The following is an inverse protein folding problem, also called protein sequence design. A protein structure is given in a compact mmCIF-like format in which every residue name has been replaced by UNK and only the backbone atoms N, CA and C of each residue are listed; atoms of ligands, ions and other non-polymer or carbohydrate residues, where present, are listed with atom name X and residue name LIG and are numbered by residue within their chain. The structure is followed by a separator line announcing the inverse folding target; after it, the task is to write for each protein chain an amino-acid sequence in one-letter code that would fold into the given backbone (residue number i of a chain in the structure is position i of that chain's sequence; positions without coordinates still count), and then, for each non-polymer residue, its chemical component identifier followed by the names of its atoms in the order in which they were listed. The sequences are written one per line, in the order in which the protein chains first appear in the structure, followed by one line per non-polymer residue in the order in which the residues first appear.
data_IF_397519975820
#
_entry.id   IF_397519975820
#
_cell.length_a   1.000
_cell.length_b   1.000
_cell.length_c   1.000
_cell.angle_alpha   90.00
_cell.angle_beta   90.00
_cell.angle_gamma   90.00
#
_symmetry.space_group_name_H-M   'P 1'
#
loop_
_entity.id
_entity.type
_entity.pdbx_description
1 polymer ?
#
# COMPACT_ATOMS: atom_id res chain seq x y z
N UNK A 1 -26.04 -5.25 1.12
CA UNK A 1 -25.89 -3.82 1.48
C UNK A 1 -24.75 -3.67 0.49
N UNK A 2 -24.76 -3.43 -0.65
CA UNK A 2 -23.25 -3.68 -1.80
C UNK A 2 -23.28 -2.40 -1.73
N UNK A 3 -22.09 -1.36 -1.23
CA UNK A 3 -21.04 -0.42 -1.56
C UNK A 3 -20.34 -0.53 -2.37
N UNK A 4 -20.85 -0.77 -4.03
CA UNK A 4 -19.81 -0.62 -4.74
C UNK A 4 -17.93 0.58 -4.41
N UNK A 5 -16.94 0.00 -3.59
CA UNK A 5 -15.58 0.47 -3.57
C UNK A 5 -15.34 0.71 -4.69
N UNK A 6 -15.45 2.03 -5.42
CA UNK A 6 -14.98 2.55 -6.22
C UNK A 6 -13.81 3.42 -6.07
N UNK A 7 -12.36 2.61 -6.01
CA UNK A 7 -10.99 3.48 -5.94
C UNK A 7 -10.94 4.22 -7.18
N UNK A 8 -11.19 5.61 -7.57
CA UNK A 8 -11.08 5.68 -8.97
C UNK A 8 -9.86 6.49 -8.93
N UNK A 9 -9.24 5.52 -9.23
CA UNK A 9 -8.38 5.89 -10.33
C UNK A 9 -8.45 6.79 -11.40
N UNK A 10 -9.16 8.34 -11.40
CA UNK A 10 -9.17 9.01 -12.42
C UNK A 10 -7.51 10.10 -12.23
N UNK A 11 -7.17 10.47 -13.87
CA UNK A 11 -7.70 10.28 -15.41
C UNK A 11 -6.17 10.79 -15.66
N UNK A 12 -5.40 9.69 -16.78
CA UNK A 12 -4.93 10.39 -18.34
C UNK A 12 -4.39 9.50 -19.45
N UNK A 13 -5.41 8.99 -19.92
CA UNK A 13 -4.63 8.30 -21.59
C UNK A 13 -3.80 9.11 -22.28
N UNK A 14 -2.20 8.46 -22.66
CA UNK A 14 -2.04 8.86 -23.94
C UNK A 14 -0.97 7.79 -24.69
N UNK A 15 -1.28 7.06 -25.65
CA UNK A 15 -0.37 6.42 -26.34
C UNK A 15 0.37 5.58 -25.86
N UNK A 16 0.55 3.94 -26.23
CA UNK A 16 1.69 3.77 -27.01
C UNK A 16 2.90 3.25 -26.25
N UNK A 17 3.58 2.15 -25.81
CA UNK A 17 4.58 1.74 -25.40
C UNK A 17 4.00 0.59 -23.95
N UNK A 18 4.42 -0.42 -24.09
CA UNK A 18 4.58 -1.79 -23.21
C UNK A 18 6.10 -1.15 -22.49
N UNK A 19 5.75 0.09 -21.86
CA UNK A 19 7.07 0.43 -20.41
C UNK A 19 6.34 -0.75 -19.41
N UNK A 20 6.97 -1.10 -18.28
CA UNK A 20 6.71 -1.90 -17.53
C UNK A 20 5.82 -1.27 -16.72
N UNK A 21 4.84 -1.38 -16.17
CA UNK A 21 4.17 -0.59 -15.18
C UNK A 21 4.95 -0.41 -13.90
N UNK A 22 5.33 0.76 -13.69
CA UNK A 22 6.26 1.50 -12.76
C UNK A 22 5.34 1.23 -11.51
N UNK A 23 5.56 0.13 -10.92
CA UNK A 23 5.08 -0.44 -9.55
C UNK A 23 6.37 1.16 -9.06
N UNK A 24 5.43 2.41 -8.30
CA UNK A 24 5.92 3.31 -8.32
C UNK A 24 7.04 3.30 -7.19
N UNK A 25 8.50 3.77 -7.61
CA UNK A 25 9.73 3.98 -6.94
C UNK A 25 9.86 4.64 -5.45
N UNK A 26 9.87 4.30 -4.34
CA UNK A 26 10.42 4.62 -3.09
C UNK A 26 11.16 5.95 -3.19
N UNK A 27 11.14 7.12 -2.52
CA UNK A 27 11.83 7.94 -2.82
C UNK A 27 13.04 8.34 -2.29
N UNK A 28 14.18 8.88 -2.32
CA UNK A 28 15.27 9.13 -1.66
C UNK A 28 15.22 8.90 -0.28
N UNK A 29 14.41 9.68 0.21
CA UNK A 29 14.53 9.59 1.84
C UNK A 29 13.58 8.57 2.53
N UNK A 30 12.66 7.85 1.62
CA UNK A 30 11.97 6.79 2.53
C UNK A 30 12.43 6.38 3.36
N UNK A 31 11.74 5.69 4.40
CA UNK A 31 11.57 4.87 4.81
C UNK A 31 11.84 3.29 4.34
N UNK A 32 13.04 2.53 4.14
CA UNK A 32 13.00 1.23 3.53
C UNK A 32 11.83 0.33 4.09
N UNK A 33 11.32 -0.43 2.35
CA UNK A 33 10.28 -1.16 2.85
C UNK A 33 10.05 -2.15 3.98
N UNK A 34 11.73 -2.78 4.08
CA UNK A 34 11.77 -3.71 5.67
C UNK A 34 11.65 -3.44 6.55
N UNK A 35 11.67 -1.90 6.93
CA UNK A 35 11.63 -1.21 8.16
C UNK A 35 10.00 -0.88 8.55
N UNK A 36 9.30 -0.62 7.40
CA UNK A 36 8.07 -0.53 7.49
C UNK A 36 7.45 -1.64 7.56
N UNK A 37 7.76 -2.87 7.24
CA UNK A 37 7.12 -4.42 7.36
C UNK A 37 7.80 -4.81 9.06
N UNK A 38 8.55 -4.22 9.31
CA UNK A 38 9.44 -4.23 10.97
C UNK A 38 8.18 -3.19 11.99
N UNK A 39 7.67 -2.21 11.84
CA UNK A 39 6.96 -1.41 12.39
C UNK A 39 5.14 -1.85 11.95
N UNK A 40 5.01 -2.29 10.74
CA UNK A 40 3.55 -3.13 10.73
C UNK A 40 3.44 -4.27 11.51
N UNK A 41 4.45 -4.86 11.87
CA UNK A 41 4.71 -6.36 12.53
C UNK A 41 3.96 -5.73 13.91
N UNK A 42 4.82 -4.78 14.68
CA UNK A 42 4.52 -4.17 15.90
C UNK A 42 3.16 -3.48 16.27
N UNK A 43 2.14 -3.28 15.06
CA UNK A 43 0.68 -2.99 15.16
C UNK A 43 0.05 -4.27 15.30
N UNK A 44 0.60 -5.22 15.09
CA UNK A 44 -0.23 -6.73 14.77
C UNK A 44 -0.29 -7.56 13.57
N UNK A 45 0.44 -6.73 12.52
CA UNK A 45 0.21 -7.62 11.60
C UNK A 45 1.08 -8.80 11.76
N UNK A 46 0.81 -9.80 11.08
CA UNK A 46 1.50 -11.23 10.86
C UNK A 46 2.00 -11.41 9.84
N UNK A 47 1.54 -11.31 8.68
CA UNK A 47 2.30 -10.88 7.22
C UNK A 47 1.79 -9.74 6.44
N UNK A 48 3.10 -9.57 6.00
CA UNK A 48 3.26 -8.44 4.40
C UNK A 48 2.87 -9.05 3.18
N UNK A 49 2.32 -9.49 2.36
CA UNK A 49 1.77 -10.04 0.92
C UNK A 49 2.59 -9.41 0.19
N UNK A 50 2.07 -7.64 0.57
CA UNK A 50 2.64 -6.30 -0.68
C UNK A 50 2.75 -4.95 0.04
N UNK A 51 3.85 -4.80 -0.19
CA UNK A 51 4.08 -3.58 0.02
C UNK A 51 4.49 -2.42 -1.69
N UNK A 52 4.40 -1.48 -1.87
CA UNK A 52 4.83 -0.50 -2.89
C UNK A 52 4.96 0.53 -2.73
N UNK A 53 5.01 2.14 -2.61
CA UNK A 53 5.66 2.79 -2.55
C UNK A 53 4.24 3.36 -4.09
N UNK A 54 3.76 4.47 -3.70
CA UNK A 54 2.30 4.76 -4.63
C UNK A 54 2.33 6.28 -3.81
N UNK A 55 1.62 7.05 -4.67
CA UNK A 55 0.86 8.10 -4.34
C UNK A 55 1.21 9.04 -3.14
N UNK A 56 3.17 8.75 -2.77
CA UNK A 56 3.30 9.44 -2.08
C UNK A 56 3.60 8.98 -0.56
N UNK A 57 3.04 7.52 -0.84
CA UNK A 57 2.92 6.92 0.74
C UNK A 57 3.53 5.29 0.41
N UNK A 58 3.66 4.45 1.32
CA UNK A 58 3.39 3.24 1.26
C UNK A 58 2.18 2.49 1.20
N UNK A 59 1.67 1.68 0.19
CA UNK A 59 0.62 1.07 -0.15
C UNK A 59 0.96 -0.76 0.01
N UNK A 60 0.30 -1.32 0.95
CA UNK A 60 0.08 -2.63 1.10
C UNK A 60 -0.89 -3.73 1.65
N UNK A 61 -0.66 -4.66 1.35
CA UNK A 61 -1.44 -5.77 1.96
C UNK A 61 -1.32 -6.59 2.87
N UNK A 62 -2.08 -6.98 3.93
CA UNK A 62 -1.37 -7.95 4.77
C UNK A 62 -2.21 -8.16 6.30
N UNK A 63 -1.89 -9.82 6.55
CA UNK A 63 -2.60 -10.75 7.69
C UNK A 63 -3.00 -9.43 8.87
N UNK A 64 -3.84 -8.92 9.64
CA UNK A 64 -3.63 -8.83 10.92
C UNK A 64 -5.37 -9.43 11.95
N UNK A 65 -4.50 -9.79 12.93
CA UNK A 65 -5.56 -10.40 13.62
C UNK A 65 -6.29 -11.53 12.63
N UNK A 66 -5.69 -11.91 12.17
CA UNK A 66 -6.49 -13.23 11.07
C UNK A 66 -7.37 -13.11 9.89
N UNK A 67 -7.36 -11.18 9.90
CA UNK A 67 -8.18 -10.62 8.49
C UNK A 67 -7.09 -10.29 7.87
N UNK A 68 -6.89 -10.29 6.16
CA UNK A 68 -6.51 -9.52 5.34
C UNK A 68 -6.86 -8.07 5.73
N UNK A 69 -6.29 -7.01 5.02
CA UNK A 69 -6.07 -6.14 5.51
C UNK A 69 -5.11 -4.99 4.44
N UNK A 70 -6.18 -3.89 3.88
CA UNK A 70 -4.99 -2.87 2.68
C UNK A 70 -5.01 -2.02 4.02
N UNK A 71 -3.82 -1.70 4.37
CA UNK A 71 -3.19 -0.06 4.36
C UNK A 71 -1.85 0.24 4.02
N UNK A 72 -2.26 1.91 4.15
CA UNK A 72 -1.42 3.33 3.97
C UNK A 72 -0.73 3.36 4.90
N UNK A 73 0.18 3.95 4.76
CA UNK A 73 1.59 4.20 5.98
C UNK A 73 2.59 5.32 5.02
N UNK A 74 2.71 6.02 6.21
CA UNK A 74 3.95 7.29 5.57
C UNK A 74 4.90 6.88 5.70
N UNK A 75 5.44 7.73 4.30
CA UNK A 75 6.79 7.09 4.09
C UNK A 75 8.24 7.53 4.62
N UNK A 76 8.19 8.60 5.76
CA UNK A 76 8.96 8.88 6.51
C UNK A 76 9.35 7.86 7.35
N UNK A 77 8.16 7.59 8.43
CA UNK A 77 7.83 7.18 9.47
C UNK A 77 7.30 5.59 9.54
N UNK A 78 7.06 5.09 8.62
CA UNK A 78 6.08 4.06 8.54
C UNK A 78 4.99 4.13 9.25
N UNK A 79 4.24 4.67 9.69
CA UNK A 79 3.27 4.60 10.68
C UNK A 79 1.91 4.65 9.79
N UNK A 80 0.80 3.61 10.13
CA UNK A 80 -0.20 3.38 9.90
C UNK A 80 -0.89 4.82 9.94
N UNK A 81 -1.47 5.14 8.42
CA UNK A 81 -2.08 6.39 7.66
C UNK A 81 -3.87 5.58 8.21
N UNK A 82 -3.69 4.62 7.75
CA UNK A 82 -5.18 4.01 7.37
C UNK A 82 -5.18 2.61 6.81
N UNK A 83 -5.96 2.15 7.69
CA UNK A 83 -5.93 0.39 7.48
C UNK A 83 -7.64 0.14 7.10
N UNK A 84 -8.06 -0.62 5.85
CA UNK A 84 -9.46 -1.51 5.93
C UNK A 84 -9.38 -3.09 5.55
N UNK A 85 -10.54 -3.98 5.70
CA UNK A 85 -10.59 -4.87 5.38
C UNK A 85 -10.81 -4.89 3.88
N UNK A 86 -9.63 -5.59 3.27
CA UNK A 86 -9.71 -5.94 2.10
C UNK A 86 -10.83 -6.87 1.80
N UNK A 87 -11.09 -6.32 0.91
CA UNK A 87 -12.42 -7.49 0.46
C UNK A 87 -12.71 -7.54 -1.34
N UNK A 88 -12.32 -9.01 -1.67
CA UNK A 88 -12.21 -9.44 -2.77
C UNK A 88 -13.52 -9.38 -3.41
#
# INVERSE_FOLDING_TARGET
MNRPIVLAAACASLVGGVAPASAGQAGANWMPADQVIVKLRQTGYTQVDKIEADDGRWEGEGVKNGQRMEFHADPSTGAILTERPDKD
#
